data_IF_129802315663
#
_entry.id   IF_129802315663
#
_cell.length_a   1.000
_cell.length_b   1.000
_cell.length_c   1.000
_cell.angle_alpha   90.00
_cell.angle_beta   90.00
_cell.angle_gamma   90.00
#
_symmetry.space_group_name_H-M   'P 1'
#
loop_
_entity.id
_entity.type
_entity.pdbx_description
1 polymer ?
#
# COMPACT_ATOMS: atom_id res chain seq x y z
N UNK A 1 10.09 26.47 -1.30
CA UNK A 1 9.78 25.18 -2.09
C UNK A 1 10.72 24.13 -0.95
N UNK A 2 11.92 24.11 -0.68
CA UNK A 2 12.97 23.08 -0.43
C UNK A 2 12.48 22.87 1.08
N UNK A 3 12.46 23.60 1.81
CA UNK A 3 12.48 23.82 3.52
C UNK A 3 10.55 23.05 3.44
N UNK A 4 9.96 23.61 2.69
CA UNK A 4 8.50 22.64 2.64
C UNK A 4 8.73 21.28 2.31
N UNK A 5 9.43 20.90 1.04
CA UNK A 5 9.05 19.53 0.42
C UNK A 5 10.45 18.87 1.45
N UNK A 6 11.45 19.30 2.04
CA UNK A 6 12.12 18.96 3.16
C UNK A 6 10.89 17.93 4.34
N UNK A 7 10.46 19.09 4.88
CA UNK A 7 9.16 18.81 5.87
C UNK A 7 8.11 17.77 5.77
N UNK A 8 7.83 17.89 4.27
CA UNK A 8 6.89 16.69 4.01
C UNK A 8 7.62 15.35 3.46
N UNK A 9 8.70 15.43 2.79
CA UNK A 9 8.79 14.61 2.32
C UNK A 9 10.19 13.34 3.35
N UNK A 10 11.28 14.21 3.81
CA UNK A 10 12.16 13.46 4.64
C UNK A 10 11.94 13.26 6.06
N UNK A 11 10.95 14.04 6.79
CA UNK A 11 10.72 14.00 7.69
C UNK A 11 9.70 12.89 8.08
N UNK A 12 8.70 12.93 6.96
CA UNK A 12 7.96 11.79 7.26
C UNK A 12 8.47 10.16 6.60
N UNK A 13 9.39 9.97 6.43
CA UNK A 13 10.54 8.66 6.02
C UNK A 13 10.32 8.49 4.45
N UNK A 14 9.93 9.47 3.77
CA UNK A 14 10.13 9.10 2.24
C UNK A 14 11.28 9.14 1.28
N UNK A 15 12.69 9.58 2.38
CA UNK A 15 14.04 9.54 1.96
C UNK A 15 13.78 11.11 1.77
N UNK A 16 15.55 11.61 1.12
CA UNK A 16 15.86 12.82 0.72
C UNK A 16 14.74 13.36 -0.29
N UNK A 17 15.17 14.81 -0.69
CA UNK A 17 14.53 15.36 -1.74
C UNK A 17 15.28 15.20 -3.28
N UNK A 18 16.63 14.71 -3.02
CA UNK A 18 17.75 14.94 -3.91
C UNK A 18 17.92 13.31 -4.33
N UNK A 19 17.49 12.93 -3.38
CA UNK A 19 17.32 11.11 -4.24
C UNK A 19 16.41 10.50 -4.99
N UNK A 20 15.04 11.20 -4.52
CA UNK A 20 13.54 10.53 -4.69
C UNK A 20 13.44 11.29 -5.78
N UNK A 21 12.54 10.58 -7.28
CA UNK A 21 12.37 11.11 -8.40
C UNK A 21 11.18 12.33 -8.62
N UNK A 22 11.62 13.60 -8.85
CA UNK A 22 10.58 14.61 -9.01
C UNK A 22 8.82 14.61 -9.15
N UNK A 23 8.96 13.19 -9.68
CA UNK A 23 7.87 12.58 -10.12
C UNK A 23 6.46 11.72 -8.89
N UNK A 24 7.46 11.22 -8.25
CA UNK A 24 7.50 11.03 -6.82
C UNK A 24 6.87 11.75 -5.74
N UNK A 25 7.66 12.72 -5.74
CA UNK A 25 7.53 13.68 -4.61
C UNK A 25 6.30 14.67 -4.87
N UNK A 26 5.88 14.81 -6.41
CA UNK A 26 5.00 16.08 -6.72
C UNK A 26 3.56 15.15 -6.76
N UNK A 27 3.79 13.91 -6.95
CA UNK A 27 2.37 13.22 -6.46
C UNK A 27 1.97 12.76 -4.97
N UNK A 28 3.01 12.86 -4.74
CA UNK A 28 2.73 12.73 -2.78
C UNK A 28 2.39 14.33 -2.43
N UNK A 29 3.30 14.94 -2.68
CA UNK A 29 2.98 16.29 -2.51
C UNK A 29 2.68 17.32 -3.44
N UNK A 30 1.21 17.61 -3.92
CA UNK A 30 0.68 17.92 -4.46
C UNK A 30 0.10 19.56 -3.81
N UNK A 31 0.49 20.43 -4.93
CA UNK A 31 0.20 21.75 -4.04
C UNK A 31 -0.76 22.27 -3.08
N UNK A 32 -2.15 21.48 -3.13
CA UNK A 32 -2.59 21.53 -1.95
C UNK A 32 -2.16 20.94 -0.85
N UNK A 33 -1.43 19.54 -0.85
CA UNK A 33 -0.80 18.92 0.69
C UNK A 33 0.48 19.71 0.71
N UNK A 34 1.10 20.56 -0.12
CA UNK A 34 1.81 21.52 0.20
C UNK A 34 1.22 22.95 1.14
N UNK A 35 0.44 23.14 0.70
CA UNK A 35 -0.49 24.48 1.22
C UNK A 35 -1.20 23.99 2.65
N UNK A 36 -2.00 22.84 2.80
CA UNK A 36 -2.48 22.31 4.10
C UNK A 36 -1.43 21.86 5.17
N UNK A 37 -0.12 21.59 4.72
CA UNK A 37 1.09 21.63 5.90
C UNK A 37 1.76 23.05 5.71
N UNK A 38 1.55 24.00 5.35
CA UNK A 38 1.43 25.30 5.50
C UNK A 38 0.58 26.35 6.32
N UNK A 39 -0.62 25.86 6.28
CA UNK A 39 -1.68 25.99 6.93
C UNK A 39 -2.11 25.54 8.18
N UNK A 40 -1.61 24.23 8.33
CA UNK A 40 -1.30 23.64 9.58
C UNK A 40 -2.81 23.01 9.37
N UNK A 41 -3.21 22.48 8.47
CA UNK A 41 -4.90 21.96 7.89
C UNK A 41 -4.41 20.34 8.28
N UNK A 42 -3.89 19.79 9.40
CA UNK A 42 -3.92 18.15 8.73
C UNK A 42 -5.43 17.51 9.52
N UNK A 43 -6.16 16.49 8.81
CA UNK A 43 -6.80 15.70 9.51
C UNK A 43 -6.54 14.39 10.25
N UNK A 44 -6.65 13.90 10.80
CA UNK A 44 -6.65 12.41 11.70
C UNK A 44 -8.29 12.01 12.00
N UNK A 45 -7.64 11.07 11.65
CA UNK A 45 -9.58 10.43 11.91
C UNK A 45 -9.37 10.30 13.46
N UNK A 46 -10.88 10.27 14.24
CA UNK A 46 -11.49 10.27 15.51
C UNK A 46 -10.52 8.75 15.54
N UNK A 47 -9.67 8.85 16.79
CA UNK A 47 -8.98 7.55 17.25
C UNK A 47 -8.28 6.74 16.47
N UNK A 48 -7.46 7.88 15.59
CA UNK A 48 -6.26 7.05 14.85
C UNK A 48 -6.82 6.51 13.28
N UNK A 49 -5.43 5.98 12.73
CA UNK A 49 -5.35 5.02 11.35
C UNK A 49 -6.21 3.49 11.61
N UNK A 50 -5.36 3.37 13.10
CA UNK A 50 -5.98 1.67 12.66
C UNK A 50 -6.71 1.32 12.96
N UNK A 51 -7.76 2.45 13.75
CA UNK A 51 -9.11 2.50 14.18
C UNK A 51 -9.94 1.97 13.04
N UNK A 52 -9.51 3.73 12.16
CA UNK A 52 -10.08 3.95 10.92
C UNK A 52 -10.29 2.58 10.17
N UNK A 53 -9.08 1.75 9.87
CA UNK A 53 -9.29 1.02 8.74
C UNK A 53 -9.79 -0.76 9.71
N UNK A 54 -9.56 -0.56 10.76
CA UNK A 54 -10.24 -1.75 11.79
C UNK A 54 -12.10 -1.64 11.25
N UNK A 55 -12.69 -0.77 11.74
CA UNK A 55 -13.99 -0.29 10.94
C UNK A 55 -14.73 -0.62 9.79
N UNK A 56 -13.47 -0.14 9.08
CA UNK A 56 -13.67 -0.08 7.34
C UNK A 56 -13.60 -1.45 7.11
N UNK A 57 -13.14 -2.47 7.61
CA UNK A 57 -12.97 -3.86 7.33
C UNK A 57 -13.81 -4.70 8.27
N UNK A 58 -14.87 -4.33 8.79
CA UNK A 58 -15.88 -5.37 9.99
C UNK A 58 -16.92 -5.95 9.28
N UNK A 59 -17.23 -5.28 7.97
CA UNK A 59 -17.99 -5.89 6.83
C UNK A 59 -17.24 -6.75 5.26
N UNK A 60 -16.34 -6.84 5.59
CA UNK A 60 -15.65 -7.46 4.67
C UNK A 60 -14.78 -8.86 5.13
N UNK A 61 -14.37 -9.89 3.99
CA UNK A 61 -13.80 -11.16 4.53
C UNK A 61 -12.26 -10.50 4.51
N UNK A 62 -11.86 -9.67 5.41
CA UNK A 62 -10.22 -10.05 5.47
C UNK A 62 -9.93 -11.14 6.73
N UNK A 63 -9.18 -11.77 6.08
CA UNK A 63 -8.32 -13.45 6.59
C UNK A 63 -7.34 -12.66 7.34
N UNK A 64 -6.99 -12.67 8.34
CA UNK A 64 -5.48 -12.39 9.03
C UNK A 64 -4.86 -13.93 9.45
N UNK A 65 -3.85 -13.60 9.61
CA UNK A 65 -2.61 -14.50 9.94
C UNK A 65 -2.70 -15.89 9.06
N UNK A 66 -3.11 -15.42 7.87
CA UNK A 66 -3.47 -16.63 6.65
C UNK A 66 -2.48 -16.40 5.81
N UNK A 67 -1.09 -16.37 5.84
CA UNK A 67 0.03 -15.73 4.81
C UNK A 67 -0.40 -16.39 3.85
N UNK A 68 -0.23 -15.66 2.43
CA UNK A 68 -0.23 -16.29 1.06
C UNK A 68 1.27 -17.02 0.78
N UNK A 69 1.48 -18.02 0.19
CA UNK A 69 2.45 -18.85 -0.33
C UNK A 69 2.35 -19.11 -1.46
N UNK A 70 1.41 -19.00 -2.55
CA UNK A 70 1.24 -19.21 -3.87
C UNK A 70 0.25 -18.53 -4.24
N UNK A 71 0.64 -18.62 -5.70
CA UNK A 71 -0.47 -17.76 -6.40
C UNK A 71 -0.06 -18.74 -7.86
N UNK A 72 -0.99 -19.11 -8.55
CA UNK A 72 -1.03 -19.81 -9.29
C UNK A 72 -1.91 -19.25 -10.55
N UNK A 73 -1.34 -18.96 -11.93
CA UNK A 73 -2.22 -18.27 -13.16
C UNK A 73 -2.20 -18.46 -14.41
N UNK A 74 -1.48 -20.47 -14.20
CA UNK A 74 -1.44 -21.03 -15.76
C UNK A 74 -2.77 -21.66 -15.92
N UNK A 75 -4.05 -21.93 -15.12
CA UNK A 75 -5.04 -22.07 -15.38
C UNK A 75 -6.16 -21.20 -15.80
N UNK A 76 -7.07 -21.72 -16.03
CA UNK A 76 -8.31 -20.65 -16.81
C UNK A 76 -8.49 -19.70 -15.31
N UNK A 77 -8.68 -19.47 -13.95
CA UNK A 77 -8.90 -19.02 -13.36
C UNK A 77 -7.51 -19.09 -12.27
N UNK A 78 -7.11 -17.86 -11.66
CA UNK A 78 -6.28 -18.04 -10.36
C UNK A 78 -6.52 -18.63 -9.28
N UNK A 79 -5.37 -19.43 -8.51
CA UNK A 79 -5.70 -20.05 -7.69
C UNK A 79 -4.56 -19.74 -6.44
N UNK A 80 -4.92 -18.97 -5.28
CA UNK A 80 -3.92 -18.76 -4.41
C UNK A 80 -4.13 -19.85 -3.30
N UNK A 81 -2.88 -19.85 -2.96
CA UNK A 81 -2.94 -21.18 -1.54
C UNK A 81 -2.35 -20.08 -0.36
N UNK A 82 -2.98 -20.02 0.59
CA UNK A 82 -2.83 -19.20 1.72
C UNK A 82 -3.38 -19.92 3.28
N UNK A 83 -2.44 -20.19 3.90
CA UNK A 83 -2.94 -20.74 4.95
C UNK A 83 -2.68 -22.30 5.17
N UNK A 84 -2.01 -23.21 4.19
CA UNK A 84 -2.43 -23.79 3.98
C UNK A 84 -3.23 -25.04 2.83
N UNK A 85 -4.35 -23.91 2.64
CA UNK A 85 -5.35 -24.13 1.55
C UNK A 85 -5.48 -23.46 0.52
N UNK A 86 -5.88 -23.99 -0.59
CA UNK A 86 -6.14 -23.63 -1.78
C UNK A 86 -7.45 -22.93 -2.40
N UNK A 87 -7.46 -22.03 -2.86
CA UNK A 87 -8.87 -21.53 -3.40
C UNK A 87 -8.61 -21.06 -4.62
N UNK A 88 -9.51 -21.06 -5.64
CA UNK A 88 -10.05 -20.43 -7.09
C UNK A 88 -10.53 -19.24 -6.98
N UNK A 89 -10.10 -18.18 -7.82
CA UNK A 89 -11.21 -16.71 -7.94
C UNK A 89 -10.99 -16.38 -9.09
N UNK A 90 -11.80 -15.13 -9.25
CA UNK A 90 -12.11 -14.91 -10.71
C UNK A 90 -11.15 -13.53 -11.30
N UNK A 91 -10.79 -13.04 -10.20
CA UNK A 91 -9.69 -12.07 -10.39
C UNK A 91 -8.75 -11.82 -9.13
N UNK A 92 -7.78 -11.59 -9.55
CA UNK A 92 -6.85 -11.26 -8.33
C UNK A 92 -6.33 -9.81 -8.31
N UNK A 93 -5.93 -9.02 -7.29
CA UNK A 93 -5.96 -7.85 -6.99
C UNK A 93 -4.21 -7.70 -6.00
N UNK A 94 -3.60 -7.50 -6.03
CA UNK A 94 -2.26 -7.35 -5.20
C UNK A 94 -2.24 -5.81 -5.22
N UNK A 95 -1.98 -5.51 -3.73
CA UNK A 95 -1.81 -4.24 -2.71
C UNK A 95 -0.41 -4.42 -2.31
N UNK A 96 0.47 -5.89 -2.00
CA UNK A 96 1.36 -6.11 -1.36
C UNK A 96 2.92 -5.45 -2.39
N UNK A 97 3.85 -5.26 -1.49
CA UNK A 97 5.30 -4.73 -2.28
C UNK A 97 5.39 -5.63 -2.92
N UNK A 98 5.73 -5.51 -4.42
CA UNK A 98 6.17 -6.09 -5.38
C UNK A 98 7.37 -6.70 -5.32
N UNK A 99 8.44 -6.71 -4.20
CA UNK A 99 9.32 -7.42 -3.60
C UNK A 99 8.89 -8.83 -3.04
N UNK A 100 7.58 -8.91 -2.53
CA UNK A 100 7.15 -9.72 -1.46
C UNK A 100 6.34 -10.71 -2.40
N UNK A 101 5.57 -9.52 -3.61
CA UNK A 101 4.57 -10.47 -4.47
C UNK A 101 5.38 -11.67 -5.29
N UNK A 102 6.61 -11.20 -5.31
CA UNK A 102 7.43 -11.99 -6.48
C UNK A 102 7.78 -13.19 -5.93
N UNK A 103 7.72 -13.30 -4.29
CA UNK A 103 7.85 -14.55 -3.46
C UNK A 103 6.95 -15.43 -4.14
N UNK A 104 5.60 -15.25 -4.24
CA UNK A 104 4.58 -16.10 -4.00
C UNK A 104 3.84 -16.07 -5.65
N UNK A 105 4.30 -15.02 -6.67
CA UNK A 105 3.69 -15.58 -7.52
C UNK A 105 5.04 -15.40 -9.22
N UNK A 106 5.63 -16.80 -8.66
CA UNK A 106 6.74 -17.04 -9.97
C UNK A 106 5.91 -17.80 -11.08
N UNK A 107 5.92 -16.90 -12.12
CA UNK A 107 5.73 -17.96 -13.03
C UNK A 107 6.17 -19.31 -13.50
N UNK A 108 4.90 -19.96 -13.13
CA UNK A 108 5.42 -21.62 -13.88
C UNK A 108 6.39 -21.69 -15.10
N UNK A 109 7.34 -22.23 -15.14
CA UNK A 109 8.06 -22.27 -16.36
C UNK A 109 7.84 -23.22 -17.21
#
# INVERSE_FOLDING_TARGET
MDLASHRIQTTQGYGFTDEATIGQTVQWCDLNYLLSGVLNDMHMPDQGWTEFWTRFAEDKDVRLGSPVTHLDRSGPKPIVTAGGKSEAFDAVVSTVPMQNFVKFCAATR
#
